data_IF_367582947022
#
_entry.id   IF_367582947022
#
_cell.length_a   1.000
_cell.length_b   1.000
_cell.length_c   1.000
_cell.angle_alpha   90.00
_cell.angle_beta   90.00
_cell.angle_gamma   90.00
#
_symmetry.space_group_name_H-M   'P 1'
#
loop_
_entity.id
_entity.type
_entity.pdbx_description
1 polymer ?
#
# COMPACT_ATOMS: atom_id res chain seq x y z
N UNK A 1 8.28 22.38 -17.85
CA UNK A 1 8.58 21.67 -18.30
C UNK A 1 7.94 20.40 -18.48
N UNK A 2 6.31 19.89 -17.35
CA UNK A 2 5.11 19.08 -18.04
C UNK A 2 4.88 19.44 -19.08
N UNK A 3 4.15 20.46 -19.20
CA UNK A 3 3.52 21.02 -20.26
C UNK A 3 4.06 20.99 -21.63
N UNK A 4 5.53 21.15 -21.41
CA UNK A 4 6.39 20.81 -22.45
C UNK A 4 6.94 19.60 -23.09
N UNK A 5 6.88 18.76 -22.21
CA UNK A 5 7.25 17.19 -22.11
C UNK A 5 5.85 16.50 -23.00
N UNK A 6 4.72 17.16 -22.43
CA UNK A 6 3.18 17.00 -23.13
C UNK A 6 3.49 17.33 -24.66
N UNK A 7 3.90 18.56 -24.51
CA UNK A 7 3.76 19.59 -26.20
C UNK A 7 4.56 18.42 -26.96
N UNK A 8 5.59 18.17 -26.30
CA UNK A 8 6.29 17.25 -27.27
C UNK A 8 6.15 16.14 -27.57
N UNK A 9 5.23 14.76 -26.64
CA UNK A 9 4.90 14.22 -27.27
C UNK A 9 3.62 14.13 -28.00
N UNK A 10 2.37 15.13 -27.72
CA UNK A 10 1.34 15.68 -29.08
C UNK A 10 2.33 15.88 -30.23
N UNK A 11 3.02 16.24 -30.39
CA UNK A 11 3.89 16.72 -31.74
C UNK A 11 4.07 15.54 -32.35
N UNK A 12 5.32 14.75 -31.03
CA UNK A 12 5.78 12.81 -31.74
C UNK A 12 4.62 11.81 -32.27
N UNK A 13 3.89 11.94 -31.35
CA UNK A 13 2.67 10.84 -31.46
C UNK A 13 1.43 11.93 -31.05
N UNK A 14 0.44 12.51 -32.14
CA UNK A 14 -0.37 13.38 -31.78
C UNK A 14 -2.03 12.04 -30.47
N UNK A 15 -1.85 11.00 -31.32
CA UNK A 15 -2.87 10.24 -30.98
C UNK A 15 -2.83 9.64 -29.38
N UNK A 16 -1.63 9.51 -28.86
CA UNK A 16 -0.82 8.96 -27.69
C UNK A 16 -0.84 10.30 -26.82
N UNK A 17 -0.25 11.74 -27.40
CA UNK A 17 -0.28 12.60 -26.96
C UNK A 17 -1.52 12.98 -26.36
N UNK A 18 -3.02 13.01 -27.64
CA UNK A 18 -3.93 13.90 -27.35
C UNK A 18 -4.98 13.22 -26.07
N UNK A 19 -4.14 11.57 -25.54
CA UNK A 19 -4.54 11.09 -24.53
C UNK A 19 -4.27 11.63 -23.11
N UNK A 20 -2.84 11.58 -23.30
CA UNK A 20 -2.16 12.72 -21.74
C UNK A 20 -2.77 13.66 -21.59
N UNK A 21 -3.06 14.43 -22.57
CA UNK A 21 -3.72 15.99 -22.19
C UNK A 21 -5.08 15.87 -21.86
N UNK A 22 -5.72 14.89 -22.52
CA UNK A 22 -7.30 14.61 -21.72
C UNK A 22 -6.94 14.24 -20.52
N UNK A 23 -6.26 13.44 -20.35
CA UNK A 23 -6.04 13.24 -18.56
C UNK A 23 -5.39 14.27 -17.54
N UNK A 24 -4.63 14.85 -18.26
CA UNK A 24 -3.84 16.26 -17.60
C UNK A 24 -4.72 17.26 -17.00
N UNK A 25 -6.18 17.31 -18.13
CA UNK A 25 -7.14 18.08 -17.93
C UNK A 25 -8.24 17.69 -17.05
N UNK A 26 -8.07 16.40 -16.83
CA UNK A 26 -9.35 15.62 -15.70
C UNK A 26 -8.63 15.97 -14.75
N UNK A 27 -7.50 15.63 -14.41
CA UNK A 27 -7.04 15.73 -13.28
C UNK A 27 -7.21 17.02 -12.15
N UNK A 28 -6.97 18.03 -13.55
CA UNK A 28 -6.74 19.22 -13.24
C UNK A 28 -8.36 20.04 -12.78
N UNK A 29 -9.42 19.30 -13.22
CA UNK A 29 -10.66 19.51 -13.33
C UNK A 29 -11.48 19.05 -11.94
N UNK A 30 -10.97 17.42 -12.35
CA UNK A 30 -11.58 16.77 -10.93
C UNK A 30 -11.53 17.18 -9.47
N UNK A 31 -12.34 17.24 -8.81
CA UNK A 31 -11.58 16.42 -7.48
C UNK A 31 -11.29 15.29 -7.07
N UNK A 32 -10.62 14.80 -7.15
CA UNK A 32 -9.91 13.46 -7.22
C UNK A 32 -9.72 12.94 -5.67
N UNK A 33 -11.02 12.39 -5.41
CA UNK A 33 -10.96 11.23 -3.69
C UNK A 33 -11.18 10.07 -3.90
N UNK A 34 -10.21 9.21 -4.79
CA UNK A 34 -9.79 8.09 -4.58
C UNK A 34 -8.95 7.68 -3.80
N UNK A 35 -9.03 7.20 -2.45
CA UNK A 35 -8.36 7.47 -1.30
C UNK A 35 -6.62 6.69 -1.83
N UNK A 36 -6.75 5.85 -3.00
CA UNK A 36 -5.58 5.09 -3.43
C UNK A 36 -4.88 6.08 -4.57
N UNK A 37 -5.43 7.34 -4.66
CA UNK A 37 -4.43 8.26 -6.22
C UNK A 37 -4.12 9.51 -5.37
N UNK A 38 -3.24 9.92 -5.80
CA UNK A 38 -2.34 11.06 -4.97
C UNK A 38 -1.87 11.89 -6.70
N UNK A 39 -1.59 12.95 -6.08
CA UNK A 39 -0.52 13.95 -7.54
C UNK A 39 0.45 13.93 -6.85
N UNK A 40 1.46 13.26 -7.63
CA UNK A 40 3.14 13.07 -7.48
C UNK A 40 3.62 14.33 -8.00
N UNK A 41 5.09 15.03 -7.30
CA UNK A 41 5.69 16.19 -7.79
C UNK A 41 6.48 15.84 -9.18
N UNK A 42 6.50 17.26 -9.58
CA UNK A 42 6.69 17.32 -11.11
C UNK A 42 8.52 16.53 -11.37
N UNK A 43 9.19 16.33 -10.46
CA UNK A 43 10.53 15.46 -10.48
C UNK A 43 10.44 14.37 -10.31
N UNK A 44 9.28 13.20 -9.43
CA UNK A 44 8.95 12.31 -9.63
C UNK A 44 8.63 11.95 -10.93
N UNK A 45 7.77 12.52 -11.53
CA UNK A 45 7.03 12.42 -12.75
C UNK A 45 8.16 12.47 -14.24
N UNK A 46 9.24 13.16 -13.77
CA UNK A 46 10.51 13.58 -14.82
C UNK A 46 11.52 12.52 -14.44
N UNK A 47 11.53 11.93 -13.55
CA UNK A 47 12.60 11.01 -13.46
C UNK A 47 11.71 9.17 -14.05
N UNK A 48 10.50 8.85 -13.74
CA UNK A 48 10.29 8.15 -14.91
C UNK A 48 10.67 8.06 -16.28
N UNK A 49 10.84 9.43 -16.86
CA UNK A 49 11.02 9.55 -18.02
C UNK A 49 13.04 9.59 -18.43
N UNK A 50 13.90 8.95 -17.48
CA UNK A 50 15.03 9.27 -18.20
C UNK A 50 15.40 7.90 -18.66
N UNK A 51 17.06 8.27 -19.35
CA UNK A 51 17.81 7.18 -20.05
C UNK A 51 17.41 5.95 -18.85
N UNK A 52 17.51 6.23 -17.55
CA UNK A 52 17.63 4.68 -16.76
C UNK A 52 16.87 3.59 -17.66
N UNK A 53 15.87 4.11 -17.90
CA UNK A 53 14.87 2.64 -18.79
C UNK A 53 15.50 1.92 -19.47
N UNK A 54 16.89 2.54 -20.11
CA UNK A 54 17.81 1.37 -20.98
C UNK A 54 18.43 0.25 -20.11
N UNK A 55 18.69 0.98 -19.23
CA UNK A 55 19.65 -0.07 -18.21
C UNK A 55 18.92 -1.21 -17.86
N UNK A 56 19.84 -2.61 -18.31
CA UNK A 56 19.13 -3.55 -17.74
C UNK A 56 20.36 -4.29 -16.55
N UNK A 57 19.66 -4.39 -15.45
CA UNK A 57 20.59 -4.81 -14.25
C UNK A 57 20.11 -5.45 -13.14
N UNK A 58 19.47 -6.50 -13.62
CA UNK A 58 19.48 -7.39 -12.72
C UNK A 58 20.68 -8.16 -11.63
N UNK A 59 20.16 -8.36 -10.42
CA UNK A 59 20.96 -8.85 -9.51
C UNK A 59 20.72 -7.29 -8.41
N UNK A 60 21.98 -7.06 -7.41
CA UNK A 60 21.71 -6.12 -6.96
C UNK A 60 22.37 -5.02 -6.65
N UNK A 61 23.01 -3.90 -6.34
CA UNK A 61 24.15 -2.83 -6.00
C UNK A 61 25.56 -3.52 -5.96
N UNK A 62 26.50 -3.49 -6.72
CA UNK A 62 28.01 -4.22 -6.51
C UNK A 62 27.75 -6.12 -6.96
N UNK A 63 26.32 -6.79 -7.10
CA UNK A 63 26.65 -7.88 -7.82
C UNK A 63 25.06 -8.50 -8.83
N UNK A 64 25.72 -7.53 -9.70
CA UNK A 64 24.45 -7.61 -10.73
C UNK A 64 25.23 -8.80 -11.96
N UNK A 65 24.33 -8.94 -12.51
CA UNK A 65 24.59 -9.90 -13.85
C UNK A 65 25.33 -9.23 -14.69
N UNK A 66 24.82 -8.17 -15.14
CA UNK A 66 25.55 -7.05 -16.23
C UNK A 66 26.40 -6.19 -16.14
N UNK A 67 27.14 -6.25 -17.08
CA UNK A 67 28.09 -4.67 -16.95
C UNK A 67 27.43 -3.28 -17.11
N UNK A 68 28.26 -2.76 -16.95
CA UNK A 68 27.90 -0.96 -16.79
C UNK A 68 26.78 -0.65 -15.89
N UNK A 69 26.84 -1.39 -14.59
CA UNK A 69 25.79 -0.94 -13.46
C UNK A 69 26.00 -0.24 -12.46
N UNK A 70 27.54 0.44 -12.58
CA UNK A 70 27.80 1.33 -11.93
C UNK A 70 27.06 2.43 -11.63
N UNK A 71 26.19 3.02 -12.33
CA UNK A 71 25.42 4.39 -12.05
C UNK A 71 23.94 3.81 -11.76
N UNK A 72 23.78 2.99 -11.86
CA UNK A 72 22.17 2.76 -11.75
C UNK A 72 22.44 2.21 -9.89
N UNK A 73 23.65 1.47 -9.17
CA UNK A 73 24.18 0.81 -8.42
C UNK A 73 23.48 1.88 -7.35
N UNK A 74 24.44 3.45 -7.61
CA UNK A 74 24.18 4.80 -6.95
C UNK A 74 22.64 5.01 -6.52
N UNK A 75 22.22 4.85 -7.93
CA UNK A 75 21.06 5.56 -7.61
C UNK A 75 19.53 4.39 -6.73
N UNK A 76 20.34 2.77 -6.65
CA UNK A 76 19.23 1.97 -6.20
C UNK A 76 19.58 2.10 -4.78
N UNK A 77 20.86 2.64 -4.76
CA UNK A 77 21.42 2.22 -2.94
C UNK A 77 21.03 3.52 -2.50
N UNK A 78 21.35 5.02 -3.10
CA UNK A 78 20.24 6.17 -2.44
C UNK A 78 18.57 6.02 -1.86
N UNK A 79 18.04 4.79 -2.99
CA UNK A 79 16.99 5.00 -2.86
C UNK A 79 16.41 3.90 -1.76
N UNK A 80 17.51 2.63 -1.32
CA UNK A 80 17.77 1.52 -0.25
C UNK A 80 18.28 2.94 0.87
N UNK A 81 18.57 3.61 1.00
CA UNK A 81 19.26 4.39 2.22
C UNK A 81 18.15 5.04 2.64
N UNK A 82 17.50 5.95 1.76
CA UNK A 82 16.79 6.33 2.28
C UNK A 82 15.08 5.60 2.52
N UNK A 83 14.82 4.72 2.34
CA UNK A 83 13.90 4.37 2.75
C UNK A 83 14.26 3.63 3.81
N UNK A 84 15.08 2.86 4.43
CA UNK A 84 15.64 2.93 5.68
C UNK A 84 15.52 3.67 6.75
N UNK A 85 16.39 4.95 6.12
CA UNK A 85 16.14 6.45 6.84
C UNK A 85 14.98 7.05 7.45
N UNK A 86 14.20 6.98 6.37
CA UNK A 86 12.79 7.65 6.66
C UNK A 86 11.54 6.59 7.08
N UNK A 87 11.54 5.59 7.55
CA UNK A 87 11.07 4.46 7.85
C UNK A 87 11.75 3.87 9.02
N UNK A 88 12.48 3.77 9.11
CA UNK A 88 13.62 3.07 10.64
C UNK A 88 13.76 1.84 10.79
N UNK A 89 13.53 1.42 9.50
CA UNK A 89 13.63 -0.23 8.86
C UNK A 89 15.65 -0.20 8.61
N UNK A 90 15.86 -1.81 9.31
CA UNK A 90 17.41 -2.47 9.39
C UNK A 90 17.88 -2.52 7.89
N UNK A 91 16.26 -2.91 6.77
CA UNK A 91 16.94 -3.69 5.25
C UNK A 91 15.69 -3.32 4.96
N UNK A 92 15.88 -2.27 3.51
CA UNK A 92 14.98 -1.98 2.12
C UNK A 92 15.26 -2.84 1.03
N UNK A 93 14.16 -3.50 0.20
CA UNK A 93 14.26 -3.57 -1.23
C UNK A 93 13.29 -2.86 -1.98
N UNK A 94 14.11 -2.01 -3.01
CA UNK A 94 13.18 -1.23 -3.53
C UNK A 94 13.07 -1.67 -5.27
N UNK A 95 12.98 -2.74 -5.57
CA UNK A 95 12.95 -3.31 -6.89
C UNK A 95 11.13 -3.87 -6.77
N UNK A 96 10.32 -3.94 -6.21
CA UNK A 96 9.13 -4.42 -6.61
C UNK A 96 8.39 -3.45 -7.51
N UNK A 97 7.73 -4.44 -8.56
CA UNK A 97 7.54 -3.38 -9.44
C UNK A 97 5.95 -2.92 -8.97
N UNK A 98 5.40 -3.42 -7.76
CA UNK A 98 4.21 -2.85 -7.69
C UNK A 98 4.05 -3.27 -5.98
N UNK A 99 2.88 -2.86 -5.28
CA UNK A 99 2.71 -3.68 -4.07
C UNK A 99 1.96 -4.89 -4.07
N UNK A 100 1.60 -5.67 -5.14
CA UNK A 100 1.18 -6.65 -5.37
C UNK A 100 2.66 -7.67 -5.52
N UNK A 101 3.29 -7.37 -6.17
CA UNK A 101 4.38 -8.07 -6.24
C UNK A 101 5.30 -8.08 -4.92
N UNK A 102 5.59 -6.82 -4.47
CA UNK A 102 5.84 -6.55 -2.94
C UNK A 102 5.34 -7.92 -2.06
N UNK A 103 4.42 -8.25 -1.97
CA UNK A 103 3.44 -9.04 -1.34
C UNK A 103 3.71 -10.57 -1.58
N UNK A 104 3.58 -10.99 -3.15
CA UNK A 104 4.40 -12.02 -3.54
C UNK A 104 5.27 -12.67 -3.26
N UNK A 105 6.49 -11.85 -3.32
CA UNK A 105 8.04 -11.55 -2.63
C UNK A 105 8.23 -11.96 -1.39
N UNK A 106 7.20 -11.22 -0.58
CA UNK A 106 6.83 -11.15 1.04
C UNK A 106 6.63 -12.76 1.65
N UNK A 107 5.83 -13.39 0.91
CA UNK A 107 4.87 -14.57 0.96
C UNK A 107 6.03 -15.67 0.44
N UNK A 108 6.40 -15.56 -0.78
CA UNK A 108 7.77 -16.66 -1.04
C UNK A 108 8.99 -16.80 -0.45
N UNK A 109 9.42 -15.62 0.41
CA UNK A 109 10.11 -15.24 1.65
C UNK A 109 9.92 -16.11 2.65
N UNK A 110 8.49 -16.17 3.24
CA UNK A 110 8.16 -16.45 4.29
C UNK A 110 7.39 -17.87 4.74
N UNK A 111 6.54 -18.38 3.21
CA UNK A 111 5.55 -19.45 3.37
C UNK A 111 5.93 -20.39 2.03
N UNK A 112 5.23 -21.41 2.26
CA UNK A 112 5.43 -22.38 1.59
C UNK A 112 4.10 -22.73 0.92
N UNK A 113 4.15 -23.05 -0.51
CA UNK A 113 2.78 -23.32 -0.80
C UNK A 113 1.88 -24.15 -0.13
N UNK A 114 0.82 -24.04 0.09
CA UNK A 114 -0.44 -24.84 1.29
C UNK A 114 -0.12 -24.17 2.68
N UNK A 115 0.63 -23.04 2.91
CA UNK A 115 0.80 -22.71 4.24
C UNK A 115 -0.67 -22.30 4.27
N UNK A 116 -1.09 -21.83 6.04
CA UNK A 116 -1.88 -21.35 6.52
C UNK A 116 -1.01 -19.96 7.18
N UNK A 117 -2.01 -19.24 6.84
CA UNK A 117 -1.93 -17.62 7.31
C UNK A 117 -3.36 -17.03 7.27
N UNK A 118 -2.77 -16.20 8.15
CA UNK A 118 -4.12 -15.06 8.67
C UNK A 118 -4.14 -13.80 7.72
N UNK A 119 -5.19 -12.97 7.30
CA UNK A 119 -5.25 -11.56 6.57
C UNK A 119 -6.60 -11.09 6.77
N UNK A 120 -6.87 -9.81 6.58
CA UNK A 120 -8.37 -9.51 6.54
C UNK A 120 -9.18 -9.82 5.75
N UNK A 121 -10.37 -9.89 5.93
CA UNK A 121 -11.48 -10.28 5.07
C UNK A 121 -11.57 -9.36 3.57
N UNK A 122 -11.61 -9.50 2.99
CA UNK A 122 -11.87 -8.74 1.42
C UNK A 122 -13.03 -8.00 1.75
N UNK A 123 -14.03 -8.06 2.39
CA UNK A 123 -15.42 -7.35 2.41
C UNK A 123 -15.59 -6.71 3.70
N UNK A 124 -14.38 -6.71 4.55
CA UNK A 124 -14.30 -5.91 5.29
C UNK A 124 -12.50 -4.85 5.29
N UNK A 125 -12.61 -4.92 3.77
CA UNK A 125 -11.47 -4.06 4.05
C UNK A 125 -10.22 -4.59 3.28
N UNK A 126 -9.89 -6.07 3.17
CA UNK A 126 -8.55 -6.51 2.89
C UNK A 126 -8.52 -6.37 1.31
N UNK A 127 -7.30 -6.26 1.18
CA UNK A 127 -6.88 -6.36 -0.04
C UNK A 127 -6.28 -7.33 -0.96
N UNK A 128 -7.08 -7.54 -2.30
CA UNK A 128 -7.34 -8.50 -3.03
C UNK A 128 -5.90 -9.65 -3.19
N UNK A 129 -4.40 -8.77 -3.00
CA UNK A 129 -3.60 -9.70 -2.19
C UNK A 129 -3.35 -10.34 -1.12
N UNK A 130 -3.90 -10.27 -0.03
CA UNK A 130 -4.94 -10.26 0.96
C UNK A 130 -5.09 -12.04 0.95
N UNK A 131 -5.53 -12.74 0.10
CA UNK A 131 -6.07 -13.75 0.30
C UNK A 131 -7.38 -13.85 -0.69
N UNK A 132 -7.63 -13.18 -1.69
CA UNK A 132 -8.40 -13.37 -2.57
C UNK A 132 -8.51 -14.79 -3.80
N UNK A 133 -9.33 -15.31 -3.53
CA UNK A 133 -9.26 -17.10 -4.23
C UNK A 133 -8.52 -16.74 -5.58
N UNK A 134 -8.96 -15.25 -6.28
CA UNK A 134 -8.37 -15.22 -7.93
C UNK A 134 -7.35 -14.71 -7.65
N UNK A 135 -6.49 -14.44 -6.62
CA UNK A 135 -5.12 -13.96 -6.60
C UNK A 135 -4.49 -15.35 -6.38
N UNK A 136 -2.95 -14.97 -6.64
CA UNK A 136 -2.10 -15.93 -6.34
C UNK A 136 -2.16 -16.39 -4.88
N UNK A 137 -1.84 -15.28 -3.78
CA UNK A 137 -2.06 -14.86 -2.19
C UNK A 137 -3.25 -16.51 -2.18
N UNK A 138 -4.50 -16.46 -2.34
CA UNK A 138 -5.15 -17.29 -1.97
C UNK A 138 -5.51 -18.40 -2.84
N UNK A 139 -4.51 -18.89 -4.31
CA UNK A 139 -4.62 -19.92 -5.09
C UNK A 139 -3.55 -20.68 -4.13
N UNK A 140 -2.48 -20.17 -4.07
CA UNK A 140 -1.41 -21.10 -3.48
C UNK A 140 -0.99 -21.11 -1.89
N UNK A 141 -1.85 -20.17 -0.99
CA UNK A 141 -2.11 -20.47 0.67
C UNK A 141 -3.06 -20.33 0.98
N UNK A 142 -3.15 -21.15 2.08
CA UNK A 142 -4.57 -21.18 2.97
C UNK A 142 -5.00 -20.34 3.88
N UNK A 143 -5.43 -19.07 3.16
CA UNK A 143 -6.08 -17.62 4.29
C UNK A 143 -7.31 -18.41 4.93
N UNK A 144 -7.02 -18.16 6.56
CA UNK A 144 -8.12 -18.04 6.95
C UNK A 144 -8.27 -16.49 7.44
N UNK A 145 -9.64 -15.56 6.93
CA UNK A 145 -10.17 -14.50 7.21
C UNK A 145 -10.40 -14.03 8.65
N UNK A 146 -9.31 -13.24 9.09
CA UNK A 146 -10.12 -12.32 10.25
C UNK A 146 -11.19 -10.86 9.55
N UNK A 147 -11.98 -11.03 10.90
CA UNK A 147 -13.28 -9.92 10.32
C UNK A 147 -12.65 -8.68 11.19
N UNK A 148 -13.82 -7.67 11.09
CA UNK A 148 -14.48 -6.66 11.72
C UNK A 148 -15.34 -7.12 12.82
N UNK A 149 -15.49 -6.51 14.43
CA UNK A 149 -16.33 -6.26 14.80
C UNK A 149 -17.90 -6.20 14.21
N UNK A 150 -18.46 -6.88 14.37
CA UNK A 150 -20.04 -6.32 14.01
C UNK A 150 -20.87 -4.67 14.56
N UNK A 151 -20.58 -4.81 15.56
CA UNK A 151 -21.07 -3.37 16.30
C UNK A 151 -20.07 -2.30 15.93
N UNK A 152 -18.92 -2.12 16.04
CA UNK A 152 -18.16 -1.21 16.27
C UNK A 152 -17.30 -0.98 14.70
N UNK A 153 -17.67 -2.03 13.88
CA UNK A 153 -16.82 -2.03 12.31
C UNK A 153 -15.38 -1.61 12.64
N UNK A 154 -14.92 -2.14 13.95
CA UNK A 154 -13.35 -2.12 13.88
C UNK A 154 -13.01 -3.71 14.11
N UNK A 155 -11.28 -3.77 13.57
CA UNK A 155 -10.72 -4.71 14.21
C UNK A 155 -11.14 -5.26 15.90
N UNK A 156 -11.57 -6.02 15.94
CA UNK A 156 -11.73 -7.36 17.17
C UNK A 156 -10.30 -7.94 17.19
N UNK A 157 -9.51 -7.31 18.30
CA UNK A 157 -8.44 -8.26 18.19
C UNK A 157 -8.38 -9.33 19.39
N UNK A 158 -9.22 -9.54 20.09
CA UNK A 158 -9.77 -10.68 21.26
C UNK A 158 -10.14 -11.74 20.13
N UNK A 159 -11.14 -11.74 19.14
CA UNK A 159 -11.62 -12.71 18.17
C UNK A 159 -10.47 -13.15 17.25
N UNK A 160 -9.50 -12.01 16.84
CA UNK A 160 -8.12 -12.47 15.78
C UNK A 160 -7.27 -13.50 16.54
N UNK A 161 -7.21 -13.09 18.05
CA UNK A 161 -6.11 -13.69 18.39
C UNK A 161 -7.07 -15.04 19.28
N UNK A 162 -7.97 -15.60 19.03
CA UNK A 162 -8.76 -16.60 19.53
C UNK A 162 -8.57 -17.58 18.35
N UNK A 163 -8.87 -16.82 16.89
CA UNK A 163 -8.77 -17.20 15.61
C UNK A 163 -6.95 -18.07 15.25
N UNK A 164 -6.06 -17.18 15.85
CA UNK A 164 -5.06 -17.52 15.52
C UNK A 164 -4.50 -18.55 16.94
N UNK A 165 -4.83 -18.52 17.65
CA UNK A 165 -5.05 -20.02 18.39
C UNK A 165 -5.83 -21.18 18.19
N UNK A 166 -6.48 -21.16 16.99
CA UNK A 166 -7.11 -22.45 16.62
C UNK A 166 -6.64 -22.61 15.14
N UNK A 167 -6.30 -21.98 14.36
CA UNK A 167 -5.77 -22.35 13.04
C UNK A 167 -3.93 -21.89 13.04
N UNK A 168 -3.63 -21.81 14.13
CA UNK A 168 -2.13 -21.77 14.65
C UNK A 168 -1.36 -21.38 12.86
N UNK A 169 -1.69 -19.78 12.10
CA UNK A 169 -0.76 -19.76 11.39
C UNK A 169 0.40 -19.26 11.30
N UNK A 170 1.40 -19.47 9.98
CA UNK A 170 2.60 -19.24 9.95
C UNK A 170 3.21 -17.96 9.86
N UNK A 171 1.78 -16.91 9.50
CA UNK A 171 2.06 -15.68 8.99
C UNK A 171 0.84 -14.76 9.36
N UNK A 172 0.40 -13.82 10.15
CA UNK A 172 -0.08 -12.65 10.68
C UNK A 172 -0.50 -11.67 9.10
N UNK A 173 -1.10 -11.58 8.42
CA UNK A 173 -1.15 -10.56 7.63
C UNK A 173 -1.54 -8.96 8.15
N UNK A 174 -1.23 -8.28 8.85
CA UNK A 174 -2.03 -6.73 8.84
C UNK A 174 -1.69 -6.16 7.77
N UNK A 175 -2.79 -4.73 8.16
CA UNK A 175 -3.04 -3.80 6.74
C UNK A 175 -4.14 -4.09 6.11
N UNK A 176 -4.97 -3.18 5.19
CA UNK A 176 -6.20 -2.81 4.81
C UNK A 176 -6.57 -2.06 3.56
N UNK A 177 -6.54 -2.25 2.71
CA UNK A 177 -7.36 -1.05 1.60
C UNK A 177 -8.02 -0.06 2.01
N UNK A 178 -9.29 -0.18 2.31
CA UNK A 178 -10.38 0.64 3.12
C UNK A 178 -10.69 -0.03 4.28
N UNK A 179 -10.12 1.00 5.24
CA UNK A 179 -10.45 0.17 6.98
C UNK A 179 -9.81 2.69 7.15
N UNK A 180 -11.15 2.70 8.25
CA UNK A 180 -10.86 4.28 8.09
C UNK A 180 -10.02 4.86 9.00
N UNK A 181 -9.96 2.97 10.05
CA UNK A 181 -9.19 3.57 11.68
C UNK A 181 -7.93 3.43 11.62
N UNK A 182 -7.29 3.35 12.97
CA UNK A 182 -5.94 3.48 13.30
C UNK A 182 -5.65 1.65 13.59
N UNK A 183 -4.88 1.47 13.08
CA UNK A 183 -4.24 -0.34 12.93
C UNK A 183 -3.25 -0.13 14.25
N UNK A 184 -3.32 -1.11 15.71
CA UNK A 184 -2.50 -1.06 16.48
C UNK A 184 -1.99 -2.65 16.00
N UNK A 185 -0.60 -2.09 16.18
CA UNK A 185 0.89 -3.00 15.38
C UNK A 185 1.53 -3.86 16.40
N UNK A 186 1.12 -3.30 17.98
CA UNK A 186 1.58 -4.02 18.82
C UNK A 186 0.67 -5.06 19.05
N UNK A 187 -0.65 -5.07 19.13
CA UNK A 187 -1.44 -6.23 19.51
C UNK A 187 -1.30 -7.10 18.35
N UNK A 188 -0.79 -6.83 17.43
CA UNK A 188 -0.54 -7.69 16.16
C UNK A 188 0.19 -8.83 16.37
N UNK A 189 1.67 -8.09 16.94
CA UNK A 189 2.79 -8.50 17.23
C UNK A 189 2.75 -9.70 18.16
N UNK A 190 2.05 -9.17 19.65
CA UNK A 190 1.55 -10.30 20.77
C UNK A 190 0.66 -11.39 19.74
N UNK A 191 -0.05 -11.13 19.24
CA UNK A 191 -1.17 -12.03 18.81
C UNK A 191 0.29 -12.82 18.20
N UNK A 192 0.35 -12.57 17.32
CA UNK A 192 1.70 -13.62 16.27
C UNK A 192 2.72 -14.15 16.85
N UNK A 193 3.35 -13.89 17.75
CA UNK A 193 4.19 -14.66 18.94
C UNK A 193 3.40 -15.17 19.86
N UNK A 194 1.99 -15.10 20.20
CA UNK A 194 1.37 -16.32 21.14
C UNK A 194 1.46 -17.60 20.38
N UNK A 195 1.20 -17.60 18.93
CA UNK A 195 1.57 -18.56 18.37
C UNK A 195 2.74 -18.80 17.14
N UNK A 196 3.63 -18.33 17.23
CA UNK A 196 4.94 -18.25 16.83
C UNK A 196 5.17 -18.15 15.28
N UNK A 197 4.28 -16.84 14.72
CA UNK A 197 3.93 -16.57 13.21
C UNK A 197 4.78 -15.42 13.34
N UNK A 198 5.31 -15.31 11.92
CA UNK A 198 5.65 -14.26 11.24
C UNK A 198 4.68 -13.19 11.33
N UNK A 199 4.63 -11.77 11.31
CA UNK A 199 4.31 -10.49 11.42
C UNK A 199 4.45 -9.88 10.15
N UNK A 200 3.46 -9.90 9.07
CA UNK A 200 4.14 -9.15 7.80
C UNK A 200 2.50 -7.93 8.13
N UNK A 201 2.80 -6.98 7.60
CA UNK A 201 2.18 -5.42 7.66
C UNK A 201 2.48 -5.21 6.28
N UNK A 202 1.50 -5.10 5.66
CA UNK A 202 0.67 -4.35 4.02
C UNK A 202 0.39 -2.61 4.72
N UNK A 203 1.42 -1.96 4.63
CA UNK A 203 1.21 -0.76 4.71
C UNK A 203 0.83 0.56 3.74
N UNK A 204 0.48 0.15 2.52
CA UNK A 204 0.53 0.46 1.68
C UNK A 204 -0.49 1.86 1.77
N UNK A 205 -1.56 1.75 2.00
CA UNK A 205 -2.53 2.96 2.23
C UNK A 205 -1.87 4.38 3.16
N UNK A 206 -1.17 3.59 4.40
CA UNK A 206 -0.99 4.66 5.36
C UNK A 206 0.60 4.65 5.19
N UNK A 207 0.98 4.47 4.30
CA UNK A 207 2.70 4.60 4.41
C UNK A 207 3.14 6.34 4.14
N UNK A 208 2.21 7.05 3.65
CA UNK A 208 3.04 8.69 3.76
C UNK A 208 2.28 8.78 5.13
N UNK A 209 1.46 8.65 5.91
CA UNK A 209 1.25 8.90 7.29
C UNK A 209 1.91 8.51 8.17
N UNK A 210 2.56 6.97 7.89
CA UNK A 210 3.46 6.54 8.75
C UNK A 210 4.94 7.42 8.73
N UNK A 211 5.09 7.56 7.42
CA UNK A 211 6.20 8.64 7.05
C UNK A 211 6.39 9.96 7.73
N UNK A 212 5.36 10.60 7.86
CA UNK A 212 4.68 11.86 8.19
C UNK A 212 4.73 11.83 9.84
N UNK A 213 5.00 10.72 10.47
CA UNK A 213 4.79 10.26 11.60
C UNK A 213 2.85 10.86 12.21
N UNK A 214 2.26 10.93 11.49
CA UNK A 214 0.99 10.80 11.81
C UNK A 214 0.41 9.75 12.02
N UNK A 215 0.54 8.27 11.99
CA UNK A 215 -0.32 7.04 12.03
C UNK A 215 1.26 6.11 12.54
N UNK A 216 1.01 4.98 13.53
CA UNK A 216 1.45 4.27 14.06
C UNK A 216 3.01 3.44 12.60
N UNK A 217 3.76 3.53 13.07
CA UNK A 217 4.40 3.05 12.25
C UNK A 217 5.02 1.21 11.94
N UNK A 218 4.31 0.56 11.76
CA UNK A 218 4.45 -0.96 11.76
C UNK A 218 5.89 -1.70 11.62
N UNK A 219 7.20 -0.88 11.69
CA UNK A 219 8.88 -1.15 11.56
C UNK A 219 9.07 -1.71 13.02
N UNK A 220 8.78 -1.32 13.94
CA UNK A 220 8.97 -1.94 15.17
C UNK A 220 9.00 -3.06 15.29
N UNK A 221 7.59 -3.67 15.18
CA UNK A 221 6.90 -4.87 15.04
C UNK A 221 7.05 -5.56 14.54
N UNK A 222 6.91 -5.39 12.98
CA UNK A 222 6.66 -6.43 11.99
C UNK A 222 8.30 -6.73 11.92
N UNK A 223 7.98 -8.95 11.32
CA UNK A 223 9.46 -9.23 10.72
C UNK A 223 8.97 -8.26 9.19
N UNK A 224 8.42 -8.00 8.69
CA UNK A 224 8.29 -8.07 7.39
C UNK A 224 6.84 -7.04 6.92
N UNK A 225 7.71 -5.39 6.23
CA UNK A 225 6.76 -4.38 5.72
C UNK A 225 6.68 -4.20 4.59
N UNK A 226 5.26 -4.47 3.88
CA UNK A 226 5.31 -4.01 2.32
C UNK A 226 4.52 -2.55 2.12
N UNK A 227 4.96 -2.23 0.81
CA UNK A 227 4.04 -0.73 0.78
C UNK A 227 4.29 -0.85 -0.65
N UNK A 228 3.11 -0.28 -1.51
CA UNK A 228 3.18 1.03 -3.02
C UNK A 228 3.74 2.15 -2.53
N UNK A 229 4.10 2.73 -3.26
CA UNK A 229 5.00 4.34 -3.17
C UNK A 229 4.29 5.39 -3.47
N UNK A 230 2.91 4.79 -4.43
CA UNK A 230 1.84 6.35 -4.70
C UNK A 230 1.10 6.35 -4.93
N UNK A 231 0.36 5.82 -3.12
CA UNK A 231 -0.79 6.39 -2.41
C UNK A 231 -0.32 7.45 -1.69
N UNK A 232 -0.62 7.33 -0.66
CA UNK A 232 -0.11 8.63 0.73
C UNK A 232 1.65 9.10 0.68
N UNK A 233 1.88 8.44 0.31
CA UNK A 233 3.58 8.66 0.24
C UNK A 233 3.89 9.55 -0.78
N UNK A 234 3.05 9.48 -2.38
CA UNK A 234 3.08 10.35 -3.06
C UNK A 234 4.63 10.21 -4.02
N UNK A 235 4.51 9.71 -4.26
CA UNK A 235 5.54 8.65 -5.30
C UNK A 235 5.08 7.77 -6.26
N UNK A 236 6.10 7.14 -7.54
CA UNK A 236 5.95 6.70 -8.42
C UNK A 236 4.71 5.44 -8.19
N UNK A 237 4.54 4.94 -9.37
CA UNK A 237 3.92 3.43 -8.87
C UNK A 237 4.33 2.62 -9.22
N UNK A 238 4.89 1.76 -8.35
CA UNK A 238 5.79 1.05 -7.31
C UNK A 238 5.85 0.45 -6.18
N UNK A 239 6.56 -0.57 -5.74
CA UNK A 239 6.61 -1.43 -4.43
C UNK A 239 7.42 -0.87 -3.88
N UNK A 240 7.44 -1.85 -2.62
CA UNK A 240 8.52 -1.37 -1.53
C UNK A 240 8.72 -2.85 -0.64
N UNK A 241 9.51 -3.65 -0.16
CA UNK A 241 9.71 -4.05 1.54
C UNK A 241 10.66 -3.74 2.13
N UNK A 242 10.60 -3.58 3.25
CA UNK A 242 11.15 -3.27 4.09
C UNK A 242 10.96 -4.94 5.58
N UNK A 243 11.95 -4.55 6.23
CA UNK A 243 12.16 -5.89 6.94
C UNK A 243 13.66 -6.12 7.87
N UNK A 244 13.68 -6.47 9.14
CA UNK A 244 14.64 -6.78 9.82
C UNK A 244 15.85 -7.57 9.08
N UNK A 245 17.09 -7.34 9.46
CA UNK A 245 18.39 -8.11 8.57
C UNK A 245 18.08 -9.73 8.93
N UNK A 246 17.71 -9.86 9.91
CA UNK A 246 18.03 -11.04 10.87
C UNK A 246 16.89 -11.33 12.11
N UNK A 247 15.90 -12.65 12.23
CA UNK A 247 15.22 -12.76 13.31
C UNK A 247 15.32 -13.95 13.64
N UNK A 248 15.29 -13.88 14.67
CA UNK A 248 15.70 -15.67 15.76
C UNK A 248 13.90 -15.83 16.24
N UNK A 249 13.28 -17.07 15.71
CA UNK A 249 12.54 -17.57 16.21
C UNK A 249 12.46 -19.34 16.24
N UNK A 250 11.07 -19.48 16.89
CA UNK A 250 11.48 -21.22 17.13
C UNK A 250 10.76 -21.65 16.24
N UNK A 251 11.33 -22.59 16.07
CA UNK A 251 10.87 -23.79 14.83
C UNK A 251 9.95 -24.47 15.13
N UNK A 252 8.79 -24.51 14.39
CA UNK A 252 7.62 -25.37 14.91
C UNK A 252 7.54 -26.81 14.90
N UNK A 253 8.62 -27.10 13.62
CA UNK A 253 8.44 -28.68 13.35
C UNK A 253 9.91 -29.34 14.51
N UNK A 254 10.83 -28.31 14.70
CA UNK A 254 12.00 -29.06 15.19
C UNK A 254 11.85 -28.36 17.21
N UNK A 255 11.18 -27.43 17.42
CA UNK A 255 11.25 -27.04 18.91
C UNK A 255 12.52 -26.22 19.19
N UNK A 256 13.29 -26.09 17.98
CA UNK A 256 14.31 -25.53 18.18
C UNK A 256 14.55 -23.58 18.14
N UNK A 257 15.31 -22.84 18.46
CA UNK A 257 15.20 -21.43 17.89
C UNK A 257 16.37 -21.63 16.91
N UNK A 258 15.93 -20.63 15.26
CA UNK A 258 16.47 -20.77 14.51
C UNK A 258 16.62 -19.19 14.11
N UNK A 259 17.97 -18.75 13.76
CA UNK A 259 18.32 -17.44 13.35
C UNK A 259 18.04 -17.23 11.71
N UNK A 260 17.48 -16.86 11.02
CA UNK A 260 17.02 -16.54 9.91
C UNK A 260 17.20 -14.88 9.05
N UNK A 261 18.38 -15.22 8.13
CA UNK A 261 18.65 -13.69 7.04
C UNK A 261 17.54 -13.53 6.33
N UNK A 262 16.67 -12.78 7.23
CA UNK A 262 15.31 -12.30 6.74
C UNK A 262 15.70 -11.48 5.01
N UNK A 263 16.32 -10.31 5.46
CA UNK A 263 16.91 -9.49 4.38
C UNK A 263 17.77 -10.45 3.06
N UNK A 264 18.43 -11.57 3.61
CA UNK A 264 18.79 -12.00 1.93
C UNK A 264 17.67 -13.30 1.81
N UNK A 265 16.67 -13.51 2.40
CA UNK A 265 15.62 -14.29 2.04
C UNK A 265 14.46 -13.48 0.96
N UNK A 266 14.25 -12.48 1.36
CA UNK A 266 13.49 -11.05 0.81
C UNK A 266 14.20 -10.90 -0.36
N UNK A 267 15.42 -10.54 -0.23
CA UNK A 267 16.31 -10.06 -1.64
C UNK A 267 16.20 -10.93 -3.00
N UNK A 268 16.28 -12.43 -2.10
CA UNK A 268 16.63 -13.59 -3.07
C UNK A 268 14.94 -13.76 -3.48
N UNK A 269 13.85 -13.51 -2.60
CA UNK A 269 12.47 -14.20 -3.06
C UNK A 269 12.12 -12.55 -4.29
N UNK A 270 12.43 -11.63 -4.30
CA UNK A 270 12.56 -10.73 -5.40
C UNK A 270 13.59 -11.02 -6.64
N UNK A 271 14.60 -11.05 -6.39
CA UNK A 271 15.62 -11.52 -7.45
C UNK A 271 16.21 -12.48 -6.61
N UNK A 272 16.23 -13.48 -7.73
CA UNK A 272 15.66 -14.00 -9.24
C UNK A 272 13.92 -14.83 -8.83
N UNK A 273 13.54 -14.93 -7.54
CA UNK A 273 12.65 -15.50 -7.05
C UNK A 273 10.99 -15.00 -7.82
N UNK A 274 10.88 -13.72 -8.19
CA UNK A 274 9.40 -13.41 -8.64
C UNK A 274 9.62 -12.61 -9.59
N UNK A 275 10.88 -11.86 -9.84
CA UNK A 275 11.16 -10.80 -11.15
C UNK A 275 12.16 -10.55 -11.63
N UNK A 276 12.26 -10.42 -12.81
CA UNK A 276 14.26 -10.40 -13.60
C UNK A 276 14.78 -8.26 -13.41
N UNK A 277 14.77 -7.70 -13.97
CA UNK A 277 15.53 -6.89 -13.91
C UNK A 277 14.53 -5.34 -13.86
N UNK A 278 15.18 -4.88 -12.40
CA UNK A 278 14.36 -3.49 -12.25
C UNK A 278 14.39 -2.77 -13.03
N UNK A 279 13.58 -1.65 -12.32
CA UNK A 279 12.91 -0.86 -13.60
C UNK A 279 13.63 0.72 -12.78
N UNK A 280 14.98 0.91 -13.16
CA UNK A 280 16.00 1.48 -12.68
C UNK A 280 15.03 3.29 -12.60
N UNK A 281 14.83 3.61 -13.68
CA UNK A 281 13.97 5.00 -13.60
C UNK A 281 12.76 5.53 -12.44
N UNK A 282 11.86 3.92 -12.14
CA UNK A 282 11.03 3.88 -11.22
C UNK A 282 11.67 4.06 -10.07
N UNK A 283 13.41 3.31 -9.37
CA UNK A 283 13.74 3.15 -8.34
C UNK A 283 14.31 4.57 -8.32
N UNK A 284 14.79 5.20 -9.23
CA UNK A 284 14.89 6.92 -8.91
C UNK A 284 14.17 8.13 -8.72
N UNK A 285 13.15 7.47 -9.03
CA UNK A 285 11.41 8.38 -8.84
C UNK A 285 11.34 7.84 -7.53
N UNK A 286 11.69 6.68 -7.11
CA UNK A 286 11.14 6.28 -5.24
C UNK A 286 12.24 7.35 -4.67
N UNK A 287 13.54 7.09 -5.24
CA UNK A 287 14.38 7.68 -4.89
C UNK A 287 14.11 9.31 -4.05
N UNK A 288 13.74 10.01 -5.13
CA UNK A 288 12.81 11.79 -4.95
C UNK A 288 12.07 11.24 -3.99
N UNK A 289 11.20 10.80 -4.38
CA UNK A 289 10.23 10.25 -2.93
C UNK A 289 10.27 10.46 -2.13
N UNK A 290 11.09 9.33 -1.59
CA UNK A 290 11.77 9.25 -0.54
C UNK A 290 12.28 10.50 0.03
N UNK A 291 13.37 11.50 -0.73
CA UNK A 291 14.10 12.70 0.01
C UNK A 291 13.04 13.50 -0.32
N UNK A 292 11.82 13.33 -0.61
CA UNK A 292 10.49 14.51 -0.53
C UNK A 292 10.06 14.33 0.95
N UNK A 293 9.63 12.95 0.89
CA UNK A 293 9.27 12.64 2.42
C UNK A 293 10.37 12.70 3.74
N UNK A 294 11.28 12.58 3.36
CA UNK A 294 12.10 13.33 4.52
C UNK A 294 12.59 14.48 4.84
N UNK A 295 11.73 15.55 4.49
CA UNK A 295 11.83 17.07 4.77
C UNK A 295 10.24 17.07 5.32
N UNK A 296 10.88 18.13 6.59
CA UNK A 296 9.99 18.62 7.53
C UNK A 296 8.32 19.04 6.68
N UNK A 297 8.38 19.31 5.36
CA UNK A 297 6.76 19.84 4.66
C UNK A 297 6.32 18.55 4.42
N UNK A 298 6.57 17.25 4.41
CA UNK A 298 5.78 16.08 4.25
C UNK A 298 5.30 16.08 5.34
N UNK A 299 5.43 16.23 6.84
CA UNK A 299 4.91 16.35 8.08
C UNK A 299 3.87 16.74 7.85
N UNK A 300 3.75 17.93 7.61
CA UNK A 300 2.75 19.45 7.63
C UNK A 300 1.83 18.61 6.72
N UNK A 301 2.20 18.24 5.24
CA UNK A 301 1.20 17.45 4.25
C UNK A 301 0.48 16.17 4.86
N UNK A 302 1.03 15.16 5.70
CA UNK A 302 0.60 14.37 6.36
C UNK A 302 -0.77 14.73 7.19
N UNK A 303 0.20 16.35 8.37
CA UNK A 303 -1.08 16.48 9.15
C UNK A 303 -2.41 16.68 8.48
N UNK A 304 -2.36 17.95 7.58
CA UNK A 304 -3.37 18.31 6.54
C UNK A 304 -3.95 17.12 5.92
N UNK A 305 -4.03 16.16 5.56
CA UNK A 305 -4.20 15.23 4.58
C UNK A 305 -5.08 14.56 6.13
N UNK A 306 -4.91 14.18 7.39
CA UNK A 306 -5.76 13.40 8.49
C UNK A 306 -6.79 14.90 9.08
N UNK A 307 -6.35 15.74 9.26
CA UNK A 307 -7.12 17.48 9.69
C UNK A 307 -8.31 17.40 8.40
N UNK A 308 -7.96 17.24 6.79
CA UNK A 308 -9.03 17.60 5.87
C UNK A 308 -10.65 16.28 5.96
N UNK A 309 -9.79 15.24 6.14
CA UNK A 309 -10.10 13.80 6.17
C UNK A 309 -11.27 13.59 7.00
N UNK A 310 -11.10 14.25 8.64
CA UNK A 310 -11.89 14.64 9.62
C UNK A 310 -12.86 15.84 9.42
N UNK A 311 -12.42 16.77 9.00
CA UNK A 311 -14.04 17.68 8.66
C UNK A 311 -14.72 17.55 7.44
N UNK A 312 -14.18 16.53 6.29
CA UNK A 312 -15.19 16.41 5.45
C UNK A 312 -16.12 14.85 5.96
N UNK A 313 -15.18 14.11 6.98
CA UNK A 313 -16.17 13.28 7.56
C UNK A 313 -16.99 13.80 8.31
N UNK A 314 -16.88 14.68 9.32
CA UNK A 314 -18.01 15.42 10.13
C UNK A 314 -18.89 16.48 9.19
N UNK A 315 -18.75 16.75 8.01
CA UNK A 315 -19.23 17.11 7.13
C UNK A 315 -20.50 16.68 6.74
N UNK A 316 -19.84 15.48 6.24
CA UNK A 316 -20.76 14.19 5.65
C UNK A 316 -21.91 13.85 6.81
N UNK A 317 -21.41 13.54 7.74
CA UNK A 317 -22.11 13.17 9.10
C UNK A 317 -23.25 13.86 9.21
N UNK A 318 -22.79 15.26 9.34
CA UNK A 318 -24.19 16.47 9.17
C UNK A 318 -25.09 16.48 8.04
N UNK A 319 -24.51 15.90 6.88
CA UNK A 319 -25.77 16.33 6.08
C UNK A 319 -26.52 14.85 5.94
N UNK A 320 -26.11 13.78 7.33
CA UNK A 320 -27.26 12.45 7.35
C UNK A 320 -26.57 11.43 6.37
N UNK A 321 -25.11 11.79 5.87
CA UNK A 321 -24.33 10.07 5.57
C UNK A 321 -23.90 9.37 6.65
N UNK A 322 -23.79 8.14 6.70
CA UNK A 322 -23.39 7.09 7.72
C UNK A 322 -22.00 6.63 6.94
N UNK A 323 -21.08 7.29 7.84
CA UNK A 323 -19.86 7.05 7.80
C UNK A 323 -19.83 5.11 8.74
N UNK A 324 -18.79 4.28 8.08
CA UNK A 324 -18.31 3.16 8.42
C UNK A 324 -17.85 3.33 9.69
N UNK A 325 -17.80 2.83 10.92
CA UNK A 325 -16.98 3.07 11.93
C UNK A 325 -17.13 4.23 12.86
N UNK A 326 -18.18 5.14 12.04
CA UNK A 326 -18.23 6.35 12.97
C UNK A 326 -17.05 7.73 12.04
N UNK A 327 -16.68 7.28 11.21
CA UNK A 327 -15.64 8.54 10.91
C UNK A 327 -14.10 7.98 10.86
N UNK A 328 -13.69 8.67 10.32
CA UNK A 328 -11.72 8.22 10.49
C UNK A 328 -10.88 8.91 11.00
N UNK A 329 -9.28 8.03 11.23
CA UNK A 329 -8.71 8.54 11.99
C UNK A 329 -7.28 8.66 11.27
N UNK A 330 -7.44 8.20 10.11
CA UNK A 330 -6.46 8.66 8.26
C UNK A 330 -6.85 9.42 7.48
N UNK A 331 -6.57 8.91 6.12
CA UNK A 331 -6.84 9.80 5.26
C UNK A 331 -8.05 8.82 4.34
N UNK A 332 -8.58 7.99 4.81
CA UNK A 332 -9.87 7.46 3.77
C UNK A 332 -11.09 7.36 5.04
N UNK A 333 -12.30 7.66 4.35
CA UNK A 333 -13.53 7.09 4.61
C UNK A 333 -14.52 6.53 3.88
N UNK A 334 -15.13 5.47 4.75
CA UNK A 334 -16.00 4.55 3.67
C UNK A 334 -17.87 5.07 4.01
N UNK A 335 -18.11 5.78 3.04
CA UNK A 335 -19.89 6.09 3.02
C UNK A 335 -20.85 4.80 2.85
N UNK A 336 -21.66 4.91 3.54
CA UNK A 336 -22.68 4.00 3.71
C UNK A 336 -23.82 4.57 3.01
N UNK A 337 -24.06 4.64 1.59
CA UNK A 337 -25.05 5.35 1.23
C UNK A 337 -26.60 4.45 1.07
N UNK A 338 -26.90 3.30 1.99
CA UNK A 338 -27.80 2.41 1.79
C UNK A 338 -29.34 3.33 2.05
N UNK A 339 -28.79 3.89 3.25
CA UNK A 339 -29.66 5.01 3.88
C UNK A 339 -30.70 5.46 3.14
N UNK A 340 -29.93 6.08 1.40
CA UNK A 340 -30.46 6.88 0.20
C UNK A 340 -31.18 5.88 -0.68
N UNK A 341 -31.10 4.98 -0.77
CA UNK A 341 -31.51 3.67 -1.43
C UNK A 341 -30.97 4.11 -3.00
N UNK A 342 -29.72 4.40 -2.82
CA UNK A 342 -28.50 3.82 -3.92
C UNK A 342 -27.19 3.22 -3.58
N UNK A 343 -27.15 2.72 -5.08
CA UNK A 343 -25.76 1.71 -4.77
C UNK A 343 -24.61 2.49 -5.17
N UNK A 344 -23.18 1.80 -4.71
CA UNK A 344 -21.98 2.75 -5.10
C UNK A 344 -21.57 2.89 -5.98
N UNK A 345 -22.27 1.50 -7.08
CA UNK A 345 -22.39 1.97 -8.47
C UNK A 345 -22.92 3.46 -9.06
N UNK A 346 -24.18 3.77 -8.41
CA UNK A 346 -25.02 4.88 -8.93
C UNK A 346 -24.26 5.90 -8.12
N UNK A 347 -23.92 6.17 -7.30
CA UNK A 347 -23.54 7.53 -6.61
C UNK A 347 -21.88 7.63 -7.09
N UNK A 348 -21.20 7.23 -7.96
CA UNK A 348 -19.62 7.09 -8.07
C UNK A 348 -19.65 7.67 -9.72
N UNK A 349 -20.91 7.08 -10.31
CA UNK A 349 -21.28 7.57 -11.53
C UNK A 349 -22.10 9.07 -11.46
N UNK A 350 -22.54 9.03 -10.55
CA UNK A 350 -23.33 10.90 -10.53
C UNK A 350 -22.23 11.80 -9.60
N UNK A 351 -21.18 11.04 -9.38
CA UNK A 351 -20.62 12.30 -8.78
C UNK A 351 -19.39 12.53 -9.74
N UNK A 352 -18.55 11.49 -10.47
CA UNK A 352 -17.90 11.66 -11.81
C UNK A 352 -19.22 12.47 -12.71
N UNK A 353 -20.43 12.87 -12.90
CA UNK A 353 -20.83 13.23 -14.02
C UNK A 353 -20.80 14.88 -12.83
N UNK A 354 -20.61 15.13 -11.87
CA UNK A 354 -20.49 16.32 -11.23
C UNK A 354 -18.84 16.66 -11.13
N UNK A 355 -17.67 15.76 -11.57
CA UNK A 355 -16.46 16.39 -11.39
C UNK A 355 -15.58 15.55 -10.26
N UNK A 356 -16.53 14.92 -9.28
CA UNK A 356 -15.76 14.18 -8.15
C UNK A 356 -15.59 12.69 -8.76
N UNK A 357 -14.23 12.27 -8.50
CA UNK A 357 -13.41 11.07 -8.88
C UNK A 357 -13.30 10.44 -7.68
N UNK A 358 -14.49 9.11 -7.61
CA UNK A 358 -14.32 8.36 -5.93
C UNK A 358 -14.15 6.91 -6.37
N UNK A 359 -14.22 5.82 -5.55
CA UNK A 359 -14.65 4.38 -6.13
C UNK A 359 -15.21 3.62 -5.13
N UNK A 360 -16.22 2.69 -5.74
CA UNK A 360 -16.73 1.81 -4.81
C UNK A 360 -16.54 0.40 -4.15
N UNK A 361 -16.73 0.59 -2.60
CA UNK A 361 -16.09 -0.39 -2.05
C UNK A 361 -17.18 -1.73 -1.85
N UNK A 362 -17.22 -2.83 -0.92
CA UNK A 362 -17.93 -3.14 -0.23
C UNK A 362 -17.46 -2.50 1.55
N UNK A 363 -18.32 -2.78 2.06
CA UNK A 363 -18.54 -2.24 3.66
C UNK A 363 -19.04 -3.54 4.57
N UNK A 364 -18.40 -3.37 5.47
CA UNK A 364 -18.69 -4.71 6.71
C UNK A 364 -20.44 -4.74 6.86
N UNK A 365 -20.75 -5.86 7.32
CA UNK A 365 -22.07 -6.08 7.67
C UNK A 365 -22.95 -5.93 6.37
N UNK A 366 -22.77 -6.05 5.07
CA UNK A 366 -23.81 -6.24 3.72
C UNK A 366 -24.05 -7.58 3.76
N UNK A 367 -25.14 -8.42 3.58
CA UNK A 367 -25.37 -9.71 3.11
C UNK A 367 -24.79 -10.05 1.37
N UNK A 368 -23.93 -10.94 1.52
CA UNK A 368 -23.74 -11.46 0.24
C UNK A 368 -24.55 -11.20 -0.92
N UNK A 369 -24.92 -10.38 -1.85
CA UNK A 369 -25.93 -10.48 -3.10
C UNK A 369 -24.69 -10.70 -4.30
N UNK A 370 -24.41 -11.61 -5.17
CA UNK A 370 -23.73 -12.26 -5.97
C UNK A 370 -23.98 -11.12 -7.22
N UNK A 371 -24.61 -10.43 -6.81
CA UNK A 371 -24.87 -9.39 -8.59
C UNK A 371 -24.73 -7.95 -8.37
N UNK A 372 -24.57 -7.46 -6.93
CA UNK A 372 -24.11 -6.03 -6.88
C UNK A 372 -23.40 -5.71 -5.41
N UNK A 373 -21.73 -5.31 -5.88
CA UNK A 373 -21.59 -4.88 -5.22
C UNK A 373 -22.10 -3.57 -4.11
N UNK A 374 -22.15 -3.80 -2.94
CA UNK A 374 -22.69 -2.56 -1.93
C UNK A 374 -21.56 -1.37 -2.25
N UNK A 375 -22.60 -0.05 -1.57
CA UNK A 375 -22.15 1.18 -1.69
C UNK A 375 -21.24 2.04 -1.04
N UNK A 376 -20.11 2.21 -1.42
CA UNK A 376 -19.09 2.82 -0.28
C UNK A 376 -18.36 3.69 -1.65
N UNK A 377 -18.20 5.49 -0.88
CA UNK A 377 -16.88 5.87 -1.88
C UNK A 377 -16.37 6.63 -0.59
N UNK A 378 -14.92 5.89 -0.72
CA UNK A 378 -13.68 6.16 -0.15
C UNK A 378 -13.28 7.62 -0.46
N UNK A 379 -12.43 9.11 0.08
CA UNK A 379 -11.99 9.75 -0.01
C UNK A 379 -11.19 10.26 0.71
N UNK A 380 -9.70 10.61 -0.01
CA UNK A 380 -8.62 11.87 0.91
C UNK A 380 -8.82 13.06 0.20
N UNK A 381 -9.09 14.43 0.82
CA UNK A 381 -9.16 15.36 0.59
C UNK A 381 -7.70 15.65 -0.09
N UNK A 382 -7.65 16.43 -1.29
CA UNK A 382 -6.58 16.89 -2.15
C UNK A 382 -5.44 17.67 -1.30
N UNK A 383 -3.98 17.62 -1.75
CA UNK A 383 -3.14 18.32 -0.92
C UNK A 383 -3.40 19.66 -1.30
N UNK A 384 -2.77 20.77 -0.17
CA UNK A 384 -2.84 22.20 -0.95
C UNK A 384 -2.03 21.86 -2.17
N UNK A 385 -1.77 22.60 -3.10
CA UNK A 385 -1.47 23.24 -4.56
C UNK A 385 0.19 23.57 -3.59
N UNK A 386 1.39 22.74 -4.20
CA UNK A 386 2.44 23.22 -4.26
C UNK A 386 2.45 24.50 -4.47
N UNK A 387 3.54 25.59 -3.94
CA UNK A 387 3.64 26.96 -3.81
C UNK A 387 4.64 26.98 -5.38
#
# INVERSE_FOLDING_TARGET
MIKETMAYLSQYDPEVGATIENEYHREQRNIELIASENIVSPAVMLAMGTCLTNKYAEGYPGKRYYGGCYCVDETEEIARQRACKLFGAEHANVQPHSGASANLAAFKAMLQPGDTYMGMNLAHGGHLSHGSPVNISGQYFHQVPYSLNDETEQIDYDELYRIAQECKPKMILAGASAYPRKIDFAKFREIADSVGAYLMVDMAHIAGLVAAGVHMSPVPYADVVTSTTHKTLRGPRGGLILCKNEITKKNIETGEMETINLAKKIDSAVFPGTQGGPLEHIIAAKAICFGEALKPEFKAYGEQVVKNAAVLADGLMKEGFRLVSGGTDNHLMLVDVRNFNITGKEIERRLDECFITVNKNAIPTTPRSRSSPPASASAPPPPPPAA
#
